data_IF_823743538021
#
_entry.id   IF_823743538021
#
_cell.length_a   1.000
_cell.length_b   1.000
_cell.length_c   1.000
_cell.angle_alpha   90.00
_cell.angle_beta   90.00
_cell.angle_gamma   90.00
#
_symmetry.space_group_name_H-M   'P 1'
#
loop_
_entity.id
_entity.type
_entity.pdbx_description
1 polymer ?
#
# COMPACT_ATOMS: atom_id res chain seq x y z
N UNK A 1 -23.93 23.79 2.28
CA UNK A 1 -24.28 23.61 4.08
C UNK A 1 -23.91 21.58 3.99
N UNK A 2 -23.25 21.22 4.89
CA UNK A 2 -22.75 19.86 5.16
C UNK A 2 -23.55 19.10 5.76
N UNK A 3 -24.09 18.22 5.45
CA UNK A 3 -25.04 17.49 5.78
C UNK A 3 -24.59 16.16 6.68
N UNK A 4 -24.92 16.81 8.54
CA UNK A 4 -24.43 16.25 9.57
C UNK A 4 -24.72 14.57 9.35
N UNK A 5 -23.72 13.83 8.90
CA UNK A 5 -24.07 12.26 9.20
C UNK A 5 -23.88 11.64 10.77
N UNK A 6 -25.11 11.51 11.09
CA UNK A 6 -24.90 10.47 12.34
C UNK A 6 -24.97 9.55 12.41
N UNK A 7 -24.40 8.55 13.03
CA UNK A 7 -24.09 7.25 13.05
C UNK A 7 -25.10 7.15 14.04
N UNK A 8 -25.98 6.25 13.27
CA UNK A 8 -27.08 5.42 14.12
C UNK A 8 -26.64 4.01 15.23
N UNK A 9 -27.78 4.36 16.04
CA UNK A 9 -27.20 2.96 17.15
C UNK A 9 -27.38 1.97 16.73
N UNK A 10 -26.56 0.76 17.23
CA UNK A 10 -26.18 -0.08 16.65
C UNK A 10 -27.74 -1.33 17.12
N UNK A 11 -28.11 -0.89 18.46
CA UNK A 11 -29.31 -1.85 18.89
C UNK A 11 -30.43 -0.84 18.41
N UNK A 12 -30.71 0.18 18.23
CA UNK A 12 -32.45 0.59 18.11
C UNK A 12 -32.33 1.18 16.72
N UNK A 13 -31.16 1.55 15.74
CA UNK A 13 -30.90 2.78 14.66
C UNK A 13 -31.25 3.83 14.74
N UNK A 14 -31.55 4.61 16.36
CA UNK A 14 -31.91 5.56 16.49
C UNK A 14 -30.58 6.84 15.90
N UNK A 15 -30.66 8.13 15.59
CA UNK A 15 -29.85 8.67 14.72
C UNK A 15 -29.30 9.70 15.71
N UNK A 16 -29.67 9.69 16.69
CA UNK A 16 -29.16 10.56 17.38
C UNK A 16 -28.10 10.16 18.72
N UNK A 17 -27.19 10.44 19.27
CA UNK A 17 -26.21 10.30 20.29
C UNK A 17 -25.40 11.01 20.97
N UNK A 18 -25.06 11.47 22.19
CA UNK A 18 -24.27 12.00 22.85
C UNK A 18 -23.04 11.11 22.90
N UNK A 19 -22.09 11.97 22.79
CA UNK A 19 -20.19 11.50 23.28
C UNK A 19 -20.67 11.56 24.35
N UNK A 20 -19.42 10.47 25.35
CA UNK A 20 -19.58 10.52 26.75
C UNK A 20 -18.01 10.80 26.88
N UNK A 21 -16.76 10.38 26.16
CA UNK A 21 -15.52 9.95 26.15
C UNK A 21 -14.77 10.07 24.58
N UNK A 22 -13.90 11.02 24.75
CA UNK A 22 -13.08 10.90 23.33
C UNK A 22 -11.79 10.72 23.61
N UNK A 23 -10.87 9.27 23.10
CA UNK A 23 -9.73 8.93 22.89
C UNK A 23 -9.15 9.08 22.25
N UNK A 24 -7.56 9.39 22.14
CA UNK A 24 -6.78 9.13 20.74
C UNK A 24 -6.27 7.88 20.93
N UNK A 25 -6.11 7.21 19.93
CA UNK A 25 -4.82 6.48 19.81
C UNK A 25 -3.25 6.43 19.35
N UNK A 26 -2.64 5.56 19.53
CA UNK A 26 -1.16 6.30 19.11
C UNK A 26 -0.73 6.24 17.68
N UNK A 27 -1.70 5.87 16.38
CA UNK A 27 -1.79 5.70 15.40
C UNK A 27 -2.76 6.85 14.35
N UNK A 28 -3.28 7.72 15.36
CA UNK A 28 -3.46 8.91 14.67
C UNK A 28 -5.44 8.51 14.92
N UNK A 29 -5.94 7.45 15.33
CA UNK A 29 -6.85 7.36 15.30
C UNK A 29 -8.15 7.87 16.23
N UNK A 30 -9.39 8.22 16.72
CA UNK A 30 -10.44 8.89 17.60
C UNK A 30 -11.13 7.68 17.69
N UNK A 31 -11.45 7.03 19.36
CA UNK A 31 -11.93 6.56 19.48
C UNK A 31 -13.41 7.24 20.35
N UNK A 32 -14.52 7.48 20.34
CA UNK A 32 -15.41 7.58 20.93
C UNK A 32 -16.44 6.93 21.40
N UNK A 33 -16.70 7.09 22.69
CA UNK A 33 -17.85 6.10 23.68
C UNK A 33 -18.91 7.15 23.25
N UNK A 34 -20.10 6.31 23.10
CA UNK A 34 -21.49 7.32 22.63
C UNK A 34 -22.46 6.49 23.73
N UNK A 35 -23.26 7.56 24.26
CA UNK A 35 -24.82 6.58 24.64
C UNK A 35 -26.15 7.25 23.38
N UNK A 36 -26.71 6.31 23.19
CA UNK A 36 -28.08 6.35 22.24
C UNK A 36 -28.80 7.41 23.23
N UNK A 37 -29.48 8.23 22.30
CA UNK A 37 -30.52 9.23 23.46
C UNK A 37 -32.30 8.46 23.65
N UNK A 38 -32.53 7.20 22.82
CA UNK A 38 -33.19 6.47 22.65
C UNK A 38 -33.52 5.45 23.52
N UNK A 39 -32.77 4.62 23.55
CA UNK A 39 -32.45 3.35 24.33
C UNK A 39 -31.34 3.32 25.27
N UNK A 40 -30.34 4.46 25.48
CA UNK A 40 -29.53 4.74 26.62
C UNK A 40 -28.54 3.26 26.63
N UNK A 41 -28.77 2.72 25.49
CA UNK A 41 -27.35 1.83 25.32
C UNK A 41 -26.12 2.34 25.01
N UNK A 42 -24.82 1.97 25.16
CA UNK A 42 -23.70 2.39 25.00
C UNK A 42 -22.66 1.65 24.11
N UNK A 43 -22.20 2.38 22.92
CA UNK A 43 -21.33 1.87 22.27
C UNK A 43 -20.60 2.62 21.53
N UNK A 44 -19.10 2.33 21.09
CA UNK A 44 -18.01 3.07 20.44
C UNK A 44 -18.19 3.26 18.83
N UNK A 45 -17.36 4.35 18.32
CA UNK A 45 -17.58 4.52 17.62
C UNK A 45 -15.44 4.59 17.43
N UNK A 46 -15.06 4.29 16.03
CA UNK A 46 -13.34 5.19 15.68
C UNK A 46 -13.87 5.61 14.32
N UNK A 47 -12.95 6.27 14.97
CA UNK A 47 -12.42 7.20 13.20
C UNK A 47 -10.72 7.27 13.10
N UNK A 48 -10.80 6.67 11.61
CA UNK A 48 -9.79 6.51 11.11
C UNK A 48 -9.31 7.15 10.16
N UNK A 49 -8.14 7.83 9.26
CA UNK A 49 -8.12 8.72 8.72
C UNK A 49 -7.72 7.14 7.31
N UNK A 50 -8.44 6.75 6.43
CA UNK A 50 -8.14 5.85 5.09
C UNK A 50 -7.34 6.88 4.24
N UNK A 51 -6.48 6.39 4.12
CA UNK A 51 -5.04 7.14 3.13
C UNK A 51 -5.69 5.92 2.01
N UNK A 52 -6.25 6.69 0.88
CA UNK A 52 -6.41 6.16 -0.39
C UNK A 52 -5.47 5.82 -0.90
N UNK A 53 -5.29 4.27 -1.74
CA UNK A 53 -3.96 4.03 -2.73
C UNK A 53 -4.09 4.67 -3.73
N UNK A 54 -3.32 5.70 -4.39
CA UNK A 54 -3.57 6.41 -5.51
C UNK A 54 -4.26 4.97 -6.81
N UNK A 55 -4.44 5.59 -7.92
CA UNK A 55 -4.90 5.01 -9.13
C UNK A 55 -3.51 4.85 -9.44
N UNK A 56 -2.94 3.80 -10.05
CA UNK A 56 -2.44 3.38 -11.14
C UNK A 56 -2.24 3.92 -12.60
N UNK A 57 -1.79 5.11 -13.03
CA UNK A 57 -1.20 5.35 -14.63
C UNK A 57 -0.43 4.68 -15.72
N UNK A 58 -0.79 3.49 -16.52
CA UNK A 58 0.16 2.86 -17.06
C UNK A 58 0.99 4.12 -18.51
N UNK A 59 1.95 2.69 -18.90
CA UNK A 59 2.51 3.72 -20.10
C UNK A 59 1.42 4.42 -20.99
N UNK A 60 0.38 3.37 -21.20
CA UNK A 60 -0.88 3.70 -22.62
C UNK A 60 -1.65 4.75 -21.98
N UNK A 61 -1.52 5.45 -20.82
CA UNK A 61 -2.60 6.54 -20.48
C UNK A 61 -3.32 5.64 -19.47
N UNK A 62 -3.67 4.38 -19.58
CA UNK A 62 -5.01 3.54 -18.93
C UNK A 62 -4.62 3.68 -16.77
N UNK A 63 -5.92 3.74 -17.11
CA UNK A 63 -6.21 3.96 -14.92
C UNK A 63 -6.61 2.67 -14.51
N UNK A 64 -5.63 2.24 -13.66
CA UNK A 64 -5.93 1.10 -12.53
C UNK A 64 -5.86 1.17 -11.31
N UNK A 65 -6.83 -0.11 -10.39
CA UNK A 65 -6.76 0.36 -9.33
C UNK A 65 -4.97 -0.34 -8.66
N UNK A 66 -4.72 0.17 -7.59
CA UNK A 66 -3.12 -0.36 -7.16
C UNK A 66 -3.71 -2.14 -6.95
N UNK A 67 -3.06 -2.97 -7.54
CA UNK A 67 -3.67 -4.61 -7.27
C UNK A 67 -1.74 -5.35 -6.61
N UNK A 68 -2.38 -5.34 -5.13
CA UNK A 68 -1.30 -5.57 -4.38
C UNK A 68 -0.63 -7.28 -4.45
N UNK A 69 -1.65 -8.15 -5.15
CA UNK A 69 -1.67 -9.25 -5.50
C UNK A 69 -0.68 -9.37 -6.83
N UNK A 70 -1.07 -9.15 -7.85
CA UNK A 70 -0.51 -8.66 -9.02
C UNK A 70 0.96 -8.51 -8.66
N UNK A 71 1.25 -7.25 -7.72
CA UNK A 71 2.60 -7.13 -7.67
C UNK A 71 3.64 -8.07 -6.54
N UNK A 72 2.49 -8.71 -5.81
CA UNK A 72 3.41 -9.94 -5.10
C UNK A 72 3.50 -11.05 -5.92
N UNK A 73 2.49 -11.68 -6.74
CA UNK A 73 3.01 -12.60 -7.92
C UNK A 73 4.31 -12.03 -9.04
N UNK A 74 4.54 -10.96 -9.09
CA UNK A 74 5.56 -10.29 -9.94
C UNK A 74 7.15 -10.34 -8.91
N UNK A 75 7.07 -10.15 -8.09
CA UNK A 75 7.96 -10.11 -7.03
C UNK A 75 8.27 -11.93 -6.87
N UNK A 76 7.14 -12.72 -6.43
CA UNK A 76 7.33 -14.13 -6.08
C UNK A 76 8.64 -14.29 -7.31
N UNK A 77 7.96 -14.51 -8.82
CA UNK A 77 8.46 -14.84 -9.51
C UNK A 77 10.16 -15.04 -9.42
N UNK A 78 9.82 -13.36 -9.15
CA UNK A 78 11.75 -12.81 -9.47
C UNK A 78 12.30 -13.61 -8.47
N UNK A 79 11.92 -14.01 -7.26
CA UNK A 79 12.63 -14.66 -6.10
C UNK A 79 12.62 -15.62 -5.94
N UNK A 80 12.29 -16.48 -6.87
CA UNK A 80 11.61 -18.23 -7.09
C UNK A 80 13.00 -18.40 -7.29
N UNK A 81 13.64 -19.90 -6.21
CA UNK A 81 14.50 -20.41 -5.80
C UNK A 81 15.64 -19.44 -5.50
N UNK A 82 15.37 -18.32 -4.90
CA UNK A 82 16.15 -17.38 -4.13
C UNK A 82 16.11 -17.92 -2.56
N UNK A 83 17.04 -17.55 -1.87
CA UNK A 83 16.86 -17.43 0.19
C UNK A 83 16.33 -16.15 0.36
N UNK A 84 15.11 -15.40 -0.49
CA UNK A 84 14.21 -14.67 0.13
C UNK A 84 12.81 -15.48 0.93
N UNK A 85 12.71 -14.38 2.40
CA UNK A 85 11.23 -15.63 3.00
C UNK A 85 10.03 -14.55 1.77
N UNK A 86 8.86 -15.46 2.16
CA UNK A 86 7.56 -15.28 1.90
C UNK A 86 7.35 -13.74 2.82
N UNK A 87 7.48 -13.43 3.90
CA UNK A 87 8.07 -12.36 4.71
C UNK A 87 8.76 -11.36 4.80
N UNK A 88 9.51 -11.31 4.22
CA UNK A 88 10.49 -10.70 3.44
C UNK A 88 9.71 -9.73 2.14
N UNK A 89 9.26 -10.62 1.48
CA UNK A 89 7.81 -10.05 -0.01
C UNK A 89 7.16 -9.57 0.28
N UNK A 90 6.82 -9.88 1.37
CA UNK A 90 5.38 -9.13 2.29
C UNK A 90 5.28 -7.61 2.70
N UNK A 91 6.87 -7.57 3.48
CA UNK A 91 7.53 -6.74 4.05
C UNK A 91 7.83 -5.75 3.13
N UNK A 92 8.32 -5.81 1.96
CA UNK A 92 8.81 -5.27 0.77
C UNK A 92 7.21 -4.41 0.02
N UNK A 93 6.26 -5.23 -0.03
CA UNK A 93 5.49 -4.71 -0.69
C UNK A 93 4.21 -3.96 -0.08
N UNK A 94 4.42 -4.18 1.30
CA UNK A 94 3.84 -3.51 2.39
C UNK A 94 4.28 -1.79 2.89
N UNK A 95 5.37 -1.82 2.41
CA UNK A 95 6.57 -0.53 2.08
C UNK A 95 5.84 0.09 0.66
N UNK A 96 5.94 -0.37 -0.13
CA UNK A 96 5.40 -0.04 -1.27
C UNK A 96 4.11 0.52 -1.15
N UNK A 97 3.17 -0.13 -0.52
CA UNK A 97 1.89 0.63 -0.25
C UNK A 97 1.60 1.84 0.69
N UNK A 98 2.52 1.51 1.53
CA UNK A 98 2.65 2.93 2.64
C UNK A 98 3.40 3.68 2.26
N UNK A 99 4.26 3.78 1.21
CA UNK A 99 5.09 4.39 0.52
C UNK A 99 4.11 5.33 -0.44
N UNK A 100 3.11 4.34 -1.47
CA UNK A 100 2.32 4.96 -2.23
C UNK A 100 0.91 6.33 -1.65
N UNK A 101 0.53 5.78 -0.48
CA UNK A 101 -0.53 6.46 0.05
C UNK A 101 0.14 7.74 1.07
N UNK A 102 1.04 7.61 1.54
CA UNK A 102 2.14 8.55 1.79
C UNK A 102 2.16 10.09 1.02
N UNK A 103 2.41 9.48 -0.20
CA UNK A 103 2.33 10.38 -1.46
C UNK A 103 1.66 11.72 -1.41
N UNK A 104 0.54 11.10 -1.12
CA UNK A 104 -1.01 11.44 -1.10
C UNK A 104 -1.72 12.22 -2.29
N UNK A 105 -1.70 11.65 -3.36
CA UNK A 105 -1.40 11.80 -4.65
C UNK A 105 -3.01 11.46 -5.23
N UNK A 106 -3.49 11.76 -5.88
CA UNK A 106 -4.72 11.05 -6.34
C UNK A 106 -3.94 9.28 -7.77
N UNK A 107 -3.38 10.11 -7.90
CA UNK A 107 -2.83 9.15 -8.98
C UNK A 107 -1.32 9.28 -9.43
N UNK A 108 -0.45 7.92 -9.63
CA UNK A 108 1.09 7.88 -10.19
C UNK A 108 1.39 7.05 -11.56
N UNK A 109 2.00 7.18 -11.19
CA UNK A 109 2.70 6.13 -12.50
C UNK A 109 3.49 5.46 -12.42
N UNK A 110 2.79 3.92 -13.13
CA UNK A 110 3.68 2.72 -12.73
C UNK A 110 4.59 2.34 -12.58
N UNK A 111 5.08 3.51 -13.49
CA UNK A 111 7.12 3.61 -13.53
C UNK A 111 7.41 3.68 -11.92
N UNK A 112 7.36 4.63 -11.06
CA UNK A 112 7.32 4.60 -9.82
C UNK A 112 6.80 3.73 -8.92
N UNK A 113 5.72 3.10 -9.02
CA UNK A 113 5.77 1.64 -8.29
C UNK A 113 7.09 0.60 -9.08
N UNK A 114 6.95 0.35 -10.06
CA UNK A 114 8.49 -0.50 -10.62
C UNK A 114 9.92 0.16 -10.14
N UNK A 115 10.00 1.38 -10.32
CA UNK A 115 11.31 1.82 -9.07
C UNK A 115 11.72 1.75 -7.71
N UNK A 116 10.51 1.42 -7.08
CA UNK A 116 10.11 0.82 -5.71
C UNK A 116 10.28 -0.62 -5.80
N UNK A 117 9.99 -1.24 -6.49
CA UNK A 117 9.99 -2.99 -6.56
C UNK A 117 11.25 -3.27 -6.73
N UNK A 118 12.10 -2.01 -7.65
CA UNK A 118 13.62 -2.66 -8.21
C UNK A 118 14.95 -2.23 -7.35
N UNK A 119 14.66 -1.06 -6.63
CA UNK A 119 15.28 -0.55 -5.08
C UNK A 119 14.96 -1.45 -4.36
N UNK A 120 13.78 -2.15 -3.86
CA UNK A 120 13.50 -3.05 -2.37
C UNK A 120 14.10 -4.44 -3.25
N UNK A 121 14.12 -4.99 -4.15
CA UNK A 121 14.85 -6.32 -4.87
C UNK A 121 16.22 -6.08 -4.91
N UNK A 122 17.06 -5.31 -4.95
CA UNK A 122 18.15 -5.04 -5.18
C UNK A 122 19.05 -4.73 -3.58
N UNK A 123 18.16 -4.41 -2.64
CA UNK A 123 18.28 -4.53 -1.51
C UNK A 123 18.17 -6.12 -0.74
N UNK A 124 17.39 -6.94 -1.21
CA UNK A 124 16.77 -8.50 -0.56
C UNK A 124 17.96 -9.52 -1.54
N UNK A 125 17.73 -9.56 -3.03
CA UNK A 125 18.19 -10.74 -3.62
C UNK A 125 19.16 -9.67 -4.88
N UNK A 126 20.32 -9.78 -5.56
CA UNK A 126 20.84 -8.99 -6.42
C UNK A 126 20.19 -9.78 -7.39
N UNK A 127 20.49 -10.97 -7.60
CA UNK A 127 19.56 -12.41 -8.95
C UNK A 127 18.14 -12.10 -9.06
N UNK A 128 17.46 -11.96 -7.69
CA UNK A 128 16.17 -11.26 -8.20
C UNK A 128 15.68 -9.93 -8.92
N UNK A 129 16.58 -8.94 -8.09
CA UNK A 129 16.55 -7.91 -8.89
C UNK A 129 16.92 -8.14 -10.85
N UNK A 130 17.74 -8.56 -11.15
CA UNK A 130 18.14 -8.84 -12.44
C UNK A 130 16.93 -9.76 -13.02
N UNK A 131 16.14 -10.54 -12.61
CA UNK A 131 15.34 -11.10 -13.03
C UNK A 131 13.88 -10.05 -13.30
N UNK A 132 13.74 -9.33 -12.15
CA UNK A 132 12.73 -8.16 -12.47
C UNK A 132 12.88 -7.12 -13.08
N UNK A 133 14.48 -6.77 -13.36
CA UNK A 133 14.92 -5.77 -14.13
C UNK A 133 14.69 -6.19 -15.64
N UNK A 134 15.13 -7.17 -15.88
CA UNK A 134 15.19 -7.70 -17.56
C UNK A 134 13.62 -7.27 -17.62
N UNK A 135 12.89 -7.57 -17.60
CA UNK A 135 10.94 -7.29 -17.92
C UNK A 135 11.32 -6.03 -18.09
N UNK A 136 11.03 -5.58 -16.30
CA UNK A 136 11.08 -4.12 -16.09
C UNK A 136 11.62 -2.65 -16.87
N UNK A 137 12.91 -2.87 -17.11
CA UNK A 137 13.89 -2.12 -17.84
C UNK A 137 14.21 -2.70 -19.39
N UNK A 138 12.83 -3.63 -20.04
CA UNK A 138 13.52 -4.08 -20.88
C UNK A 138 14.54 -4.26 -21.57
N UNK A 139 15.91 -5.36 -20.48
CA UNK A 139 16.63 -5.43 -21.10
C UNK A 139 16.92 -6.53 -22.28
N UNK A 140 16.62 -6.17 -23.89
CA UNK A 140 16.03 -7.21 -24.38
C UNK A 140 17.62 -8.04 -25.07
N UNK A 141 19.08 -7.76 -25.01
CA UNK A 141 19.63 -8.47 -25.22
C UNK A 141 20.75 -8.54 -24.24
N UNK A 142 21.67 -9.73 -24.42
CA UNK A 142 22.46 -9.83 -23.29
C UNK A 142 23.81 -9.19 -23.14
N UNK A 143 23.62 -7.94 -24.11
CA UNK A 143 24.71 -6.89 -23.48
C UNK A 143 24.01 -5.99 -23.00
N UNK A 144 22.70 -5.12 -22.54
CA UNK A 144 22.19 -4.80 -21.59
C UNK A 144 22.00 -5.10 -20.81
N UNK A 145 21.97 -6.52 -20.41
CA UNK A 145 21.86 -7.49 -19.36
C UNK A 145 23.14 -7.44 -18.61
N UNK A 146 24.23 -7.99 -18.87
CA UNK A 146 25.65 -7.69 -19.00
C UNK A 146 26.06 -6.11 -18.73
N UNK A 147 26.00 -4.97 -19.06
CA UNK A 147 25.97 -3.75 -18.37
C UNK A 147 25.25 -3.51 -17.17
N UNK A 148 24.12 -3.93 -16.79
CA UNK A 148 23.14 -3.82 -16.12
C UNK A 148 23.64 -5.01 -14.49
N UNK A 149 24.57 -5.86 -14.96
CA UNK A 149 25.41 -6.46 -13.89
C UNK A 149 26.51 -5.74 -13.49
N UNK A 150 27.15 -5.79 -14.72
CA UNK A 150 29.03 -4.74 -14.35
C UNK A 150 28.25 -3.73 -13.66
N UNK A 151 27.26 -2.76 -13.67
CA UNK A 151 26.87 -1.39 -12.78
C UNK A 151 26.18 -2.00 -11.46
N UNK A 152 25.63 -3.24 -11.05
CA UNK A 152 25.59 -3.61 -9.47
C UNK A 152 26.86 -4.36 -8.60
N UNK A 153 28.04 -4.69 -9.75
CA UNK A 153 29.14 -5.00 -9.33
C UNK A 153 29.81 -4.03 -8.47
N UNK A 154 30.11 -2.81 -9.32
CA UNK A 154 30.47 -1.74 -9.43
C UNK A 154 30.21 -0.82 -7.93
N UNK A 155 28.80 -0.84 -7.74
CA UNK A 155 27.85 0.03 -6.72
C UNK A 155 28.47 -1.21 -5.27
N UNK A 156 28.56 -2.15 -5.26
CA UNK A 156 28.61 -2.94 -4.08
C UNK A 156 30.25 -3.15 -3.92
#
# INVERSE_FOLDING_TARGET
MARRIHVRCPYCQYEESKVLDTTHDSHGGVRRRRECDNCHQRFSTYERPILAIPLIIKADGTREEFDREKLMRGVRIACAKRPVSAADIDRLIGEIEAALQRMGRAEVSSRIVGDMVVKGLKELDQIAYIRYAIVYLHLDDLGAIRREIDRLLSEG
#
